data_IF_553901148434
#
_entry.id   IF_553901148434
#
_cell.length_a   1.000
_cell.length_b   1.000
_cell.length_c   1.000
_cell.angle_alpha   90.00
_cell.angle_beta   90.00
_cell.angle_gamma   90.00
#
_symmetry.space_group_name_H-M   'P 1'
#
loop_
_entity.id
_entity.type
_entity.pdbx_description
1 polymer ?
#
# COMPACT_ATOMS: atom_id res chain seq x y z
N UNK A 1 -1.89 6.31 26.02
CA UNK A 1 -2.17 5.38 24.62
C UNK A 1 -3.77 5.10 24.84
N UNK A 2 -4.77 5.99 24.21
CA UNK A 2 -5.88 5.65 23.99
C UNK A 2 -6.45 4.43 22.75
N UNK A 3 -6.44 3.06 23.72
CA UNK A 3 -6.73 2.26 23.06
C UNK A 3 -8.10 2.08 21.92
N UNK A 4 -8.82 3.64 21.66
CA UNK A 4 -9.84 3.89 20.72
C UNK A 4 -8.97 4.94 19.98
N UNK A 5 -8.54 4.79 18.89
CA UNK A 5 -8.66 5.90 17.75
C UNK A 5 -9.41 6.53 17.41
N UNK A 6 -10.17 7.80 18.38
CA UNK A 6 -11.14 8.78 17.66
C UNK A 6 -11.09 9.34 16.56
N UNK A 7 -9.73 9.18 15.74
CA UNK A 7 -9.64 10.25 14.68
C UNK A 7 -10.35 9.00 13.45
N UNK A 8 -10.74 8.08 13.94
CA UNK A 8 -11.70 6.90 12.95
C UNK A 8 -12.73 7.90 12.01
N UNK A 9 -13.64 8.30 13.54
CA UNK A 9 -15.01 9.08 13.09
C UNK A 9 -14.93 10.43 12.50
N UNK A 10 -13.76 11.44 12.99
CA UNK A 10 -13.66 12.29 12.13
C UNK A 10 -12.75 11.97 10.82
N UNK A 11 -12.65 10.75 10.43
CA UNK A 11 -11.88 10.52 9.11
C UNK A 11 -13.07 10.20 7.83
N UNK A 12 -14.12 9.67 8.39
CA UNK A 12 -15.55 8.83 7.88
C UNK A 12 -15.13 7.70 6.40
N UNK A 13 -16.43 6.89 6.45
CA UNK A 13 -16.38 6.13 5.21
C UNK A 13 -15.66 7.01 4.12
N UNK A 14 -15.10 6.37 3.04
CA UNK A 14 -15.18 7.32 2.00
C UNK A 14 -14.88 6.26 0.67
N UNK A 15 -16.46 7.04 -0.01
CA UNK A 15 -17.62 5.81 -1.16
C UNK A 15 -16.25 5.74 -2.38
N UNK A 16 -15.11 6.60 -2.30
CA UNK A 16 -14.39 6.83 -3.30
C UNK A 16 -13.26 6.63 -2.66
N UNK A 17 -12.04 5.69 -3.06
CA UNK A 17 -10.97 5.43 -2.59
C UNK A 17 -9.79 4.65 -3.07
N UNK A 18 -8.58 4.44 -2.87
CA UNK A 18 -7.81 3.39 -3.01
C UNK A 18 -7.17 3.07 -1.92
N UNK A 19 -7.17 1.50 -1.61
CA UNK A 19 -5.80 1.11 -0.88
C UNK A 19 -4.55 0.62 -1.32
N UNK A 20 -3.94 0.83 -0.61
CA UNK A 20 -2.44 0.07 -0.57
C UNK A 20 -1.30 -0.52 0.28
N UNK A 21 -1.39 -1.55 -0.54
CA UNK A 21 -0.42 -2.35 -0.34
C UNK A 21 1.07 -2.03 -0.65
N UNK A 22 2.43 -2.46 0.39
CA UNK A 22 3.40 -2.48 0.19
C UNK A 22 4.32 -3.51 0.43
N UNK A 23 5.07 -3.68 -0.69
CA UNK A 23 6.50 -4.93 0.23
C UNK A 23 7.47 -4.06 0.36
N UNK A 24 8.06 -4.41 1.16
CA UNK A 24 9.07 -3.89 1.89
C UNK A 24 10.62 -5.29 1.77
N UNK A 25 11.85 -4.89 1.77
CA UNK A 25 12.65 -6.06 2.17
C UNK A 25 13.74 -5.19 2.88
N UNK A 26 14.17 -5.75 4.29
CA UNK A 26 15.18 -5.27 4.57
C UNK A 26 16.62 -5.39 3.91
N UNK A 27 16.99 -4.26 4.04
CA UNK A 27 18.68 -3.96 3.81
C UNK A 27 19.32 -3.81 4.15
N UNK A 28 20.52 -3.93 4.21
CA UNK A 28 22.31 -3.82 4.82
C UNK A 28 21.50 -2.05 5.39
N UNK A 29 22.35 -1.25 6.81
CA UNK A 29 21.85 -0.06 6.70
C UNK A 29 23.09 1.10 5.74
N UNK A 30 24.39 0.10 5.19
CA UNK A 30 25.09 1.07 4.86
C UNK A 30 24.56 1.32 3.63
N UNK A 31 23.62 0.36 3.04
CA UNK A 31 22.89 0.78 1.72
C UNK A 31 22.30 2.40 1.62
N UNK A 32 21.64 2.46 2.99
CA UNK A 32 21.31 3.60 3.08
C UNK A 32 19.99 3.99 2.41
N UNK A 33 19.26 2.88 2.13
CA UNK A 33 17.79 2.86 2.09
C UNK A 33 17.17 3.60 2.50
N UNK A 34 16.22 4.72 2.03
CA UNK A 34 15.31 5.90 2.99
C UNK A 34 13.96 4.91 2.83
N UNK A 35 13.14 5.52 3.79
CA UNK A 35 13.32 5.92 4.98
C UNK A 35 14.57 5.62 6.36
N UNK A 36 14.04 3.97 6.18
CA UNK A 36 14.69 2.68 7.05
C UNK A 36 14.96 1.60 6.98
N UNK A 37 16.36 1.86 6.33
CA UNK A 37 17.13 0.53 5.43
C UNK A 37 16.45 -0.59 4.99
N UNK A 38 15.14 -0.05 4.20
CA UNK A 38 14.55 -1.04 3.42
C UNK A 38 13.84 -0.38 1.81
N UNK A 39 14.08 -1.76 0.91
CA UNK A 39 13.55 -1.15 -0.61
C UNK A 39 12.44 -1.73 -0.57
N UNK A 40 11.47 -0.51 -1.05
CA UNK A 40 10.48 -0.68 -1.80
C UNK A 40 10.27 -1.41 -2.70
N UNK A 41 9.89 -2.75 -2.65
CA UNK A 41 9.95 -3.58 -3.88
C UNK A 41 8.80 -4.02 -4.73
N UNK A 42 7.38 -3.61 -4.27
CA UNK A 42 6.02 -4.27 -4.51
C UNK A 42 5.28 -3.03 -4.54
N UNK A 43 4.26 -2.53 -5.06
CA UNK A 43 2.96 -1.94 -4.64
C UNK A 43 1.53 -2.82 -4.95
N UNK A 44 0.42 -2.75 -4.62
CA UNK A 44 -0.75 -3.66 -4.62
C UNK A 44 -1.92 -2.36 -4.45
N UNK A 45 -2.81 -2.43 -4.99
CA UNK A 45 -3.78 -1.27 -5.17
C UNK A 45 -5.02 -1.99 -5.59
N UNK A 46 -5.84 -1.46 -4.31
CA UNK A 46 -7.64 -1.92 -4.33
C UNK A 46 -7.87 -0.56 -5.05
N UNK A 47 -8.54 0.26 -6.10
CA UNK A 47 -9.20 1.31 -6.33
C UNK A 47 -10.82 0.78 -6.26
N UNK A 48 -11.53 1.60 -5.65
CA UNK A 48 -13.15 2.29 -5.01
C UNK A 48 -13.50 2.89 -6.07
N UNK A 49 -14.57 2.73 -6.96
CA UNK A 49 -15.08 3.89 -7.18
C UNK A 49 -17.32 3.61 -7.10
N UNK A 50 -17.74 4.63 -6.62
CA UNK A 50 -19.07 4.70 -6.51
C UNK A 50 -19.53 4.46 -8.00
N UNK A 51 -20.64 3.54 -8.58
CA UNK A 51 -21.03 3.82 -9.94
C UNK A 51 -22.60 3.33 -9.62
N UNK A 52 -23.13 4.50 -10.07
CA UNK A 52 -24.72 4.35 -9.83
C UNK A 52 -24.89 4.24 -8.60
N UNK A 53 -25.69 3.80 -7.88
CA UNK A 53 -26.06 2.73 -6.55
C UNK A 53 -25.28 1.68 -6.00
N UNK A 54 -24.31 1.49 -6.49
CA UNK A 54 -23.34 0.50 -6.46
C UNK A 54 -21.88 0.69 -6.35
N UNK A 55 -20.62 0.39 -6.53
CA UNK A 55 -19.59 0.21 -6.01
C UNK A 55 -18.70 -0.47 -7.58
N UNK A 56 -17.51 -0.07 -8.07
CA UNK A 56 -16.74 -1.02 -8.73
C UNK A 56 -15.49 -0.78 -8.60
N UNK A 57 -15.02 -1.85 -8.15
CA UNK A 57 -13.72 -2.54 -7.82
C UNK A 57 -12.77 -3.02 -9.12
N UNK A 58 -11.27 -2.19 -8.93
CA UNK A 58 -10.09 -2.76 -9.83
C UNK A 58 -8.87 -3.19 -9.30
N UNK A 59 -8.22 -3.75 -9.15
CA UNK A 59 -6.58 -4.18 -8.33
C UNK A 59 -5.21 -4.04 -9.63
N UNK A 60 -4.54 -3.83 -9.48
CA UNK A 60 -3.26 -4.09 -9.93
C UNK A 60 -2.25 -3.98 -9.11
N UNK A 61 -0.92 -4.64 -9.18
CA UNK A 61 0.06 -4.48 -8.63
C UNK A 61 0.96 -4.50 -9.67
N UNK A 62 2.42 -3.80 -8.93
CA UNK A 62 3.53 -3.93 -9.75
C UNK A 62 4.94 -4.25 -8.67
N UNK A 63 5.47 -4.76 -9.41
CA UNK A 63 7.06 -5.65 -8.32
C UNK A 63 7.89 -5.43 -9.26
N UNK A 64 9.28 -4.62 -8.09
CA UNK A 64 10.77 -4.77 -9.33
C UNK A 64 10.69 -5.92 -10.22
N UNK A 65 11.13 -5.70 -10.87
CA UNK A 65 11.65 -6.95 -12.23
C UNK A 65 13.40 -6.31 -11.98
N UNK A 66 13.80 -7.24 -13.20
CA UNK A 66 15.16 -6.85 -13.91
C UNK A 66 15.58 -5.18 -14.11
N UNK A 67 16.21 -4.12 -13.59
CA UNK A 67 16.38 -3.24 -14.25
C UNK A 67 15.56 -2.45 -13.61
N UNK A 68 14.32 -2.96 -12.84
CA UNK A 68 13.69 -1.47 -12.43
C UNK A 68 14.13 -1.06 -11.38
N UNK A 69 13.80 0.03 -11.36
CA UNK A 69 14.38 0.79 -9.68
C UNK A 69 13.00 1.03 -8.89
N UNK A 70 13.08 1.96 -7.87
CA UNK A 70 12.09 1.97 -6.77
C UNK A 70 11.54 3.39 -7.54
N UNK A 71 12.13 4.18 -8.45
CA UNK A 71 11.25 5.69 -9.22
C UNK A 71 10.34 4.74 -10.17
N UNK A 72 10.28 3.61 -10.29
CA UNK A 72 9.49 3.14 -11.81
C UNK A 72 8.47 2.72 -11.20
N UNK A 73 8.59 1.99 -10.01
CA UNK A 73 7.45 1.61 -8.79
C UNK A 73 6.68 2.90 -8.53
N UNK A 74 6.81 4.14 -8.30
CA UNK A 74 6.76 5.16 -8.17
C UNK A 74 5.52 6.20 -8.97
N UNK A 75 6.89 6.25 -10.47
CA UNK A 75 5.36 6.84 -11.61
C UNK A 75 4.61 5.69 -11.82
N UNK A 76 4.34 3.80 -12.11
CA UNK A 76 3.54 3.43 -11.74
C UNK A 76 2.77 3.69 -10.88
N UNK A 77 2.86 4.05 -9.53
CA UNK A 77 1.78 4.58 -8.41
C UNK A 77 1.14 5.99 -9.20
N UNK A 78 2.00 6.75 -9.16
CA UNK A 78 1.54 8.28 -9.51
C UNK A 78 0.47 8.11 -10.90
N UNK A 79 0.19 7.46 -11.51
CA UNK A 79 -0.47 7.08 -12.59
C UNK A 79 -2.16 6.84 -12.15
N UNK A 80 -1.67 5.80 -10.94
CA UNK A 80 -3.14 5.11 -10.28
C UNK A 80 -3.72 5.66 -8.97
N UNK A 81 -2.61 6.65 -8.97
CA UNK A 81 -3.47 7.35 -7.49
C UNK A 81 -4.72 8.74 -7.77
N UNK A 82 -6.20 7.86 -7.20
CA UNK A 82 -6.85 9.10 -8.39
C UNK A 82 -6.93 10.68 -7.34
N UNK A 83 -7.07 11.43 -8.56
CA UNK A 83 -7.31 12.62 -7.91
C UNK A 83 -8.02 13.55 -6.44
N UNK A 84 -8.99 12.48 -6.63
CA UNK A 84 -9.60 12.43 -5.12
C UNK A 84 -10.27 11.35 -4.63
N UNK A 85 -10.95 11.34 -3.14
CA UNK A 85 -11.36 10.24 -2.47
C UNK A 85 -10.01 10.05 -1.78
N UNK A 86 -10.55 9.12 -0.19
CA UNK A 86 -9.09 8.55 0.28
C UNK A 86 -8.14 7.50 -0.36
N UNK A 87 -6.96 8.03 0.53
CA UNK A 87 -6.29 6.77 0.24
C UNK A 87 -5.93 5.99 1.40
N UNK A 88 -6.20 4.55 1.65
CA UNK A 88 -5.99 4.18 2.98
C UNK A 88 -4.67 3.19 2.78
N UNK A 89 -4.47 3.23 3.66
CA UNK A 89 -2.58 1.85 4.34
C UNK A 89 -3.05 1.49 5.00
N UNK A 90 -1.72 0.66 5.85
CA UNK A 90 -1.37 0.27 7.64
C UNK A 90 -0.33 0.01 7.16
N UNK A 91 0.42 0.20 8.80
CA UNK A 91 1.67 0.16 9.36
C UNK A 91 2.12 -1.18 8.89
N UNK A 92 3.30 -0.65 7.92
CA UNK A 92 4.49 -1.54 7.19
C UNK A 92 5.49 -0.99 7.39
N UNK A 93 5.54 -1.62 8.94
CA UNK A 93 7.29 -1.27 9.21
C UNK A 93 7.37 0.10 9.24
N UNK A 94 6.51 0.94 9.90
CA UNK A 94 6.07 2.39 9.25
C UNK A 94 5.43 2.78 8.67
N UNK A 95 4.88 4.02 8.82
CA UNK A 95 3.88 4.41 8.12
C UNK A 95 4.05 4.97 6.23
N UNK A 96 3.22 4.34 5.70
CA UNK A 96 3.32 4.28 4.40
C UNK A 96 3.29 5.80 3.75
N UNK A 97 2.74 6.76 4.55
CA UNK A 97 2.71 8.09 3.40
C UNK A 97 4.22 8.78 3.98
N UNK A 98 4.40 8.74 4.92
CA UNK A 98 6.14 9.20 5.24
C UNK A 98 7.40 8.40 4.14
N UNK A 99 7.10 7.31 3.85
CA UNK A 99 7.79 6.49 2.79
C UNK A 99 7.41 6.61 1.66
N UNK A 100 6.51 7.16 1.29
CA UNK A 100 6.36 7.72 -0.03
C UNK A 100 6.40 8.92 -0.28
N UNK A 101 6.20 10.43 0.86
CA UNK A 101 6.98 11.08 0.77
C UNK A 101 8.74 11.14 0.37
N UNK A 102 9.11 10.26 1.57
CA UNK A 102 10.66 10.19 1.59
C UNK A 102 11.20 9.78 -0.18
N UNK A 103 10.34 9.40 -0.51
CA UNK A 103 10.97 8.09 -1.69
C UNK A 103 10.47 9.14 -3.00
N UNK A 104 9.45 9.92 -3.31
CA UNK A 104 8.92 10.23 -3.94
C UNK A 104 9.91 11.70 -4.42
N UNK A 105 9.57 12.07 -6.15
CA UNK A 105 10.15 12.87 -6.99
C UNK A 105 9.57 14.03 -6.77
N UNK A 106 9.45 15.65 -6.67
CA UNK A 106 8.59 16.25 -6.64
C UNK A 106 8.09 16.71 -8.02
N UNK A 107 8.97 16.50 -8.83
CA UNK A 107 8.34 16.84 -10.37
C UNK A 107 7.94 15.67 -11.11
N UNK A 108 8.13 14.65 -10.61
CA UNK A 108 7.91 13.15 -11.30
C UNK A 108 6.23 12.63 -10.59
N UNK A 109 6.00 12.85 -9.33
CA UNK A 109 5.24 12.34 -8.63
C UNK A 109 4.38 13.26 -7.45
N UNK A 110 4.04 14.34 -8.15
CA UNK A 110 3.13 15.21 -7.79
C UNK A 110 1.71 15.02 -7.06
N UNK A 111 1.04 13.54 -7.54
CA UNK A 111 -0.14 13.37 -7.03
C UNK A 111 0.30 12.33 -5.82
N UNK A 112 1.29 11.52 -5.61
CA UNK A 112 1.72 11.05 -4.32
C UNK A 112 2.13 11.93 -3.45
N UNK A 113 2.66 13.42 -3.88
CA UNK A 113 2.92 13.64 -2.64
C UNK A 113 1.89 14.54 -1.93
N UNK A 114 0.91 15.51 -2.73
CA UNK A 114 -0.10 15.89 -2.41
C UNK A 114 -0.91 14.82 -1.40
N UNK A 115 -1.27 13.43 -1.94
CA UNK A 115 -1.94 13.26 -1.32
C UNK A 115 -1.36 12.55 0.03
N UNK A 116 -0.60 11.87 0.06
CA UNK A 116 0.55 11.34 1.16
C UNK A 116 1.53 12.80 2.33
N UNK A 117 1.04 13.65 2.03
CA UNK A 117 0.79 14.88 2.53
C UNK A 117 -0.42 15.41 3.77
N UNK A 118 -0.84 14.75 2.53
CA UNK A 118 -2.94 15.25 3.45
C UNK A 118 -3.14 13.76 4.30
N UNK A 119 -2.66 13.91 5.51
CA UNK A 119 -2.35 12.72 6.52
C UNK A 119 -3.48 13.52 7.44
N UNK A 120 -4.19 14.43 7.47
CA UNK A 120 -5.63 14.92 8.89
C UNK A 120 -6.71 15.19 7.46
N UNK A 121 -6.47 14.90 5.71
CA UNK A 121 -7.32 15.11 5.14
C UNK A 121 -7.97 14.11 4.43
N UNK A 122 -6.95 13.77 3.33
CA UNK A 122 -6.93 12.70 2.62
C UNK A 122 -6.61 10.96 2.65
N UNK A 123 -5.37 11.21 3.56
CA UNK A 123 -4.74 9.92 3.54
C UNK A 123 -5.38 9.17 5.24
N UNK A 124 -5.57 8.30 5.37
CA UNK A 124 -6.23 7.39 5.97
C UNK A 124 -5.42 6.16 6.59
N UNK A 125 -4.44 6.28 7.70
CA UNK A 125 -3.63 5.06 7.99
C UNK A 125 -4.18 4.27 8.84
N UNK A 126 -4.63 3.01 8.57
CA UNK A 126 -5.50 2.10 9.54
C UNK A 126 -4.44 2.29 11.02
N UNK A 127 -4.88 2.04 11.90
CA UNK A 127 -4.73 1.78 12.98
C UNK A 127 -3.77 0.51 13.43
N UNK A 128 -2.68 0.69 13.66
CA UNK A 128 -2.23 -0.93 14.14
C UNK A 128 -3.11 -1.86 14.95
N UNK A 129 -4.04 -1.40 16.06
CA UNK A 129 -4.82 -2.55 16.62
C UNK A 129 -5.31 -3.14 15.85
N UNK A 130 -5.92 -2.57 14.59
CA UNK A 130 -6.57 -3.43 13.47
C UNK A 130 -6.01 -3.96 12.66
N UNK A 131 -4.74 -4.25 12.04
CA UNK A 131 -3.76 -4.47 11.37
C UNK A 131 -2.09 -4.93 11.66
N UNK A 132 -2.72 -5.69 13.07
CA UNK A 132 -1.32 -6.84 13.71
C UNK A 132 -1.36 -7.88 12.77
N UNK A 133 -2.70 -8.71 12.36
CA UNK A 133 -2.95 -9.49 11.86
C UNK A 133 -2.25 -9.32 10.33
N UNK A 134 -2.60 -8.18 9.77
CA UNK A 134 -2.71 -8.00 8.34
C UNK A 134 -1.07 -7.52 7.98
N UNK A 135 0.41 -7.67 9.23
CA UNK A 135 1.41 -7.55 9.14
C UNK A 135 1.53 -8.09 8.06
N UNK A 136 2.40 -7.32 6.52
CA UNK A 136 2.70 -7.61 5.95
C UNK A 136 3.58 -8.87 5.43
N UNK A 137 3.77 -9.47 4.05
CA UNK A 137 4.39 -10.77 4.31
C UNK A 137 6.01 -10.34 4.52
N UNK A 138 6.39 -11.72 5.02
CA UNK A 138 7.70 -11.18 5.69
C UNK A 138 9.32 -11.37 4.77
N UNK A 139 9.22 -9.84 5.26
CA UNK A 139 10.63 -9.39 4.22
C UNK A 139 11.78 -10.48 5.11
N UNK A 140 11.92 -10.94 3.77
CA UNK A 140 13.38 -11.51 4.32
C UNK A 140 14.90 -10.52 4.59
N UNK A 141 15.49 -10.44 5.30
CA UNK A 141 16.79 -9.69 5.63
C UNK A 141 17.46 -10.35 4.89
N UNK A 142 17.95 -9.33 3.52
CA UNK A 142 18.99 -9.18 2.48
C UNK A 142 20.81 -9.49 3.63
N UNK A 143 21.45 -10.62 3.23
CA UNK A 143 22.63 -10.39 3.50
C UNK A 143 23.54 -9.22 2.60
N UNK A 144 24.41 -9.54 3.63
CA UNK A 144 25.71 -8.01 2.80
C UNK A 144 26.28 -8.89 1.72
N UNK A 145 26.09 -8.40 0.36
CA UNK A 145 26.83 -8.49 -0.72
C UNK A 145 27.94 -8.10 -1.64
N UNK A 146 27.89 -6.70 -0.93
CA UNK A 146 28.66 -5.69 -1.64
C UNK A 146 30.46 -6.29 -1.35
N UNK A 147 31.44 -5.94 -2.11
CA UNK A 147 32.67 -6.51 -1.59
C UNK A 147 33.50 -5.77 -0.83
N UNK A 148 34.50 -6.13 0.13
CA UNK A 148 34.92 -5.58 1.36
C UNK A 148 35.88 -4.38 1.32
N UNK A 149 35.28 -3.55 1.46
CA UNK A 149 36.24 -2.15 0.67
C UNK A 149 35.17 -1.20 -0.26
N UNK A 150 34.12 -1.79 -0.35
CA UNK A 150 32.96 -0.76 -1.49
C UNK A 150 32.73 0.53 -0.85
N UNK A 151 32.71 1.62 -1.10
CA UNK A 151 32.60 2.75 -0.56
C UNK A 151 30.42 2.76 -0.27
N UNK A 152 30.48 3.60 0.52
CA UNK A 152 29.01 3.43 0.99
C UNK A 152 27.98 3.60 -0.16
N UNK A 153 28.22 5.25 -0.95
CA UNK A 153 27.26 5.63 -2.10
C UNK A 153 27.39 4.32 -3.26
N UNK A 154 28.27 3.53 -3.18
CA UNK A 154 28.38 2.75 -4.31
C UNK A 154 27.30 0.70 -3.93
N UNK A 155 27.09 1.08 -3.00
CA UNK A 155 26.58 0.71 -2.18
C UNK A 155 24.84 0.24 -2.32
N UNK A 156 24.33 1.27 -3.07
CA UNK A 156 22.90 1.94 -3.66
C UNK A 156 22.02 0.64 -4.23
N UNK A 157 23.23 0.80 -5.39
CA UNK A 157 23.20 0.31 -6.79
C UNK A 157 23.02 -1.22 -7.35
N UNK A 158 23.62 -2.03 -6.54
CA UNK A 158 23.42 -3.73 -6.62
C UNK A 158 22.45 -4.30 -6.15
N UNK A 159 21.36 -4.42 -5.37
CA UNK A 159 20.30 -5.04 -5.42
C UNK A 159 20.31 -6.08 -6.51
N UNK A 160 21.08 -7.17 -6.10
CA UNK A 160 20.19 -8.12 -7.70
C UNK A 160 19.15 -8.56 -7.48
N UNK A 161 18.52 -8.32 -8.43
CA UNK A 161 16.80 -8.80 -9.08
C UNK A 161 16.61 -10.53 -8.28
N UNK A 162 17.95 -11.16 -8.16
CA UNK A 162 17.07 -13.23 -7.90
C UNK A 162 17.32 -12.65 -5.99
N UNK A 163 17.55 -11.45 -5.48
CA UNK A 163 16.96 -11.31 -3.96
C UNK A 163 15.27 -10.74 -4.44
N UNK A 164 15.21 -10.08 -5.14
CA UNK A 164 13.32 -9.89 -4.53
C UNK A 164 12.80 -11.08 -4.80
N UNK A 165 11.88 -10.87 -4.30
CA UNK A 165 10.36 -11.96 -4.06
C UNK A 165 10.33 -11.95 -5.80
N UNK A 166 9.59 -13.16 -5.73
CA UNK A 166 8.70 -13.87 -7.28
C UNK A 166 7.86 -12.89 -7.79
N UNK A 167 8.00 -11.84 -8.76
CA UNK A 167 7.11 -11.19 -8.97
C UNK A 167 5.21 -11.16 -9.13
N UNK A 168 5.08 -12.29 -9.52
CA UNK A 168 4.40 -12.95 -9.74
C UNK A 168 3.33 -13.18 -8.63
N UNK A 169 4.05 -14.43 -7.58
CA UNK A 169 3.46 -14.41 -6.26
C UNK A 169 3.01 -13.43 -5.30
N UNK A 170 4.02 -12.52 -5.52
CA UNK A 170 4.21 -10.99 -4.90
C UNK A 170 2.73 -10.01 -5.40
N UNK A 171 2.95 -10.20 -6.44
CA UNK A 171 1.55 -9.64 -7.04
C UNK A 171 0.36 -9.66 -6.52
N UNK A 172 0.25 -11.18 -6.74
CA UNK A 172 -1.54 -11.58 -5.96
C UNK A 172 -1.37 -11.54 -4.28
N UNK A 173 -0.12 -11.76 -3.82
CA UNK A 173 -0.37 -11.38 -2.05
C UNK A 173 -0.52 -9.61 -1.89
N UNK A 174 0.15 -9.05 -2.71
CA UNK A 174 -0.30 -7.72 -2.21
C UNK A 174 -1.89 -6.91 -3.36
N UNK A 175 -2.45 -7.63 -3.85
CA UNK A 175 -3.65 -7.89 -4.46
C UNK A 175 -4.52 -7.84 -3.37
N UNK A 176 -4.22 -9.46 -2.95
CA UNK A 176 -5.24 -9.52 -1.49
C UNK A 176 -5.18 -9.09 -0.40
N UNK A 177 -3.64 -8.41 0.03
CA UNK A 177 -3.28 -7.18 1.41
C UNK A 177 -4.31 -5.78 1.18
N UNK A 178 -3.99 -5.50 -0.34
CA UNK A 178 -4.53 -4.04 -0.71
C UNK A 178 -6.81 -4.34 -0.17
N UNK A 179 -7.04 -5.69 -1.02
CA UNK A 179 -8.44 -5.97 -0.65
C UNK A 179 -8.70 -6.33 0.53
N UNK A 180 -7.67 -6.72 1.34
CA UNK A 180 -7.80 -6.88 3.06
C UNK A 180 -8.09 -5.76 3.79
N UNK A 181 -6.77 -5.05 3.60
CA UNK A 181 -6.71 -3.36 4.16
C UNK A 181 -8.26 -2.85 4.07
N UNK A 182 -8.78 -2.14 2.52
CA UNK A 182 -9.88 -2.13 2.10
C UNK A 182 -10.90 -2.48 3.25
N UNK A 183 -11.19 -4.13 3.28
CA UNK A 183 -12.02 -4.54 3.66
C UNK A 183 -11.95 -3.90 5.31
N UNK A 184 -10.87 -4.50 6.08
CA UNK A 184 -10.85 -4.00 7.18
C UNK A 184 -11.26 -2.22 8.09
N UNK A 185 -10.97 -1.64 6.52
CA UNK A 185 -11.63 0.06 7.00
C UNK A 185 -12.82 -0.26 7.15
N UNK A 186 -13.41 -0.64 5.56
CA UNK A 186 -15.45 -0.33 5.30
C UNK A 186 -15.89 -0.78 6.92
N UNK A 187 -15.03 -2.28 7.20
CA UNK A 187 -16.01 -2.84 8.61
C UNK A 187 -16.04 -1.66 9.62
N UNK A 188 -14.94 -1.18 9.70
CA UNK A 188 -14.95 0.13 10.71
C UNK A 188 -16.21 0.93 10.89
N UNK A 189 -17.16 1.19 9.89
CA UNK A 189 -18.12 2.05 9.51
C UNK A 189 -19.14 0.90 9.55
N UNK A 190 -19.36 0.19 8.46
CA UNK A 190 -20.33 -1.01 8.00
C UNK A 190 -20.80 -1.53 9.46
N UNK A 191 -20.38 -1.80 10.27
CA UNK A 191 -20.80 -2.83 11.21
C UNK A 191 -22.01 -2.00 12.84
N UNK A 192 -22.02 -0.96 12.63
CA UNK A 192 -22.29 0.23 13.32
C UNK A 192 -23.55 0.53 12.43
N UNK A 193 -23.87 1.34 11.61
CA UNK A 193 -25.13 1.86 11.02
C UNK A 193 -26.15 0.63 10.30
N UNK A 194 -27.57 1.48 10.21
CA UNK A 194 -28.46 0.49 9.50
C UNK A 194 -28.05 -0.23 8.03
N UNK A 195 -28.62 -0.93 7.64
CA UNK A 195 -28.40 -1.81 6.66
C UNK A 195 -27.82 -1.38 5.08
N UNK A 196 -28.33 -0.07 5.65
CA UNK A 196 -28.86 1.46 3.78
C UNK A 196 -26.92 2.02 4.19
N UNK A 197 -26.34 1.92 4.94
CA UNK A 197 -25.22 2.46 4.89
C UNK A 197 -23.93 2.79 3.81
N UNK A 198 -23.17 3.58 3.26
CA UNK A 198 -22.42 3.07 2.09
C UNK A 198 -21.15 1.90 2.47
N UNK A 199 -20.76 1.65 3.76
CA UNK A 199 -20.07 0.45 3.78
C UNK A 199 -20.33 -0.67 3.66
N UNK A 200 -21.53 -1.12 3.95
CA UNK A 200 -22.09 -1.91 3.80
C UNK A 200 -22.47 -2.07 2.36
N UNK A 201 -23.32 -1.05 1.93
CA UNK A 201 -23.36 -1.40 0.14
C UNK A 201 -22.31 -2.06 -0.44
N UNK A 202 -21.06 -1.37 -0.27
CA UNK A 202 -19.54 -1.32 -0.50
C UNK A 202 -19.14 -2.73 -0.23
N UNK A 203 -19.22 -3.52 0.78
CA UNK A 203 -18.80 -4.47 1.11
C UNK A 203 -19.42 -5.42 0.65
N UNK A 204 -21.39 -5.93 0.18
CA UNK A 204 -21.67 -6.63 -0.25
C UNK A 204 -21.14 -6.30 -2.19
N UNK A 205 -21.02 -5.08 -2.35
CA UNK A 205 -20.53 -4.96 -3.71
C UNK A 205 -19.02 -5.59 -4.05
N UNK A 206 -18.51 -5.61 -3.06
CA UNK A 206 -17.20 -6.22 -2.69
C UNK A 206 -17.15 -7.97 -3.54
N UNK A 207 -18.24 -8.24 -2.25
CA UNK A 207 -18.02 -9.71 -2.06
C UNK A 207 -18.92 -10.77 -3.60
N UNK A 208 -19.45 -9.93 -4.20
CA UNK A 208 -20.35 -10.22 -5.45
C UNK A 208 -18.97 -10.14 -6.39
N UNK A 209 -18.10 -8.75 -6.35
CA UNK A 209 -16.91 -8.61 -7.48
C UNK A 209 -15.91 -10.10 -6.99
N UNK A 210 -15.56 -9.99 -6.23
CA UNK A 210 -14.57 -11.20 -5.80
C UNK A 210 -15.38 -12.72 -6.28
N UNK A 211 -16.69 -12.91 -6.02
CA UNK A 211 -17.63 -14.08 -6.38
C UNK A 211 -17.41 -14.03 -8.06
N UNK A 212 -17.63 -13.11 -8.95
CA UNK A 212 -16.87 -12.85 -10.29
C UNK A 212 -16.03 -13.56 -10.77
N UNK A 213 -14.53 -13.19 -9.74
CA UNK A 213 -13.36 -13.11 -10.35
C UNK A 213 -13.47 -15.02 -10.81
N UNK A 214 -12.75 -15.44 -12.22
CA UNK A 214 -12.92 -16.59 -11.77
C UNK A 214 -11.57 -16.75 -11.04
N UNK A 215 -11.59 -18.70 -10.33
CA UNK A 215 -11.29 -18.75 -9.30
C UNK A 215 -9.84 -19.09 -9.42
N UNK A 216 -8.81 -18.04 -9.47
CA UNK A 216 -7.48 -18.20 -10.03
C UNK A 216 -6.72 -19.04 -9.09
N UNK A 217 -6.62 -20.28 -9.61
CA UNK A 217 -5.76 -21.58 -8.65
C UNK A 217 -4.20 -21.37 -8.63
#
# INVERSE_FOLDING_TARGET
MSLIDLSIEARDFAPASIALAVRTIGACPAARHRPDARILCGIGVLTVTPDGSGFRFSTDARCLGEGDTVVDLLDWLEQRIPATGAAISWDNWGRVPHRLLTLADLARHPRIIATAGDTAGRWRDMPRGNTWHMHQARAHLMPCICRPGTPVDECKSATPTALLPDPATTAVELIGEAIAGWQCWARLFGDFDDADHPAQAALRALDRWRADQPATR
#
